data_IF_413984320898
#
_entry.id   IF_413984320898
#
_cell.length_a   1.000
_cell.length_b   1.000
_cell.length_c   1.000
_cell.angle_alpha   90.00
_cell.angle_beta   90.00
_cell.angle_gamma   90.00
#
_symmetry.space_group_name_H-M   'P 1'
#
loop_
_entity.id
_entity.type
_entity.pdbx_description
1 polymer ?
#
# COMPACT_ATOMS: atom_id res chain seq x y z
N UNK A 1 -9.88 -7.79 -15.07
CA UNK A 1 -8.37 -7.70 -14.48
C UNK A 1 -9.41 -7.63 -13.01
N UNK A 2 -10.21 -6.58 -12.57
CA UNK A 2 -10.55 -6.32 -11.51
C UNK A 2 -12.09 -6.70 -10.68
N UNK A 3 -12.26 -7.19 -11.46
CA UNK A 3 -13.66 -8.17 -11.13
C UNK A 3 -13.11 -9.76 -10.12
N UNK A 4 -13.82 -9.82 -9.22
CA UNK A 4 -13.49 -11.17 -8.76
C UNK A 4 -14.77 -11.97 -8.06
N UNK A 5 -14.34 -12.92 -9.14
CA UNK A 5 -15.30 -14.56 -9.17
C UNK A 5 -15.24 -15.50 -8.64
N UNK A 6 -14.11 -15.60 -8.05
CA UNK A 6 -13.45 -16.48 -7.63
C UNK A 6 -13.88 -16.78 -6.10
N UNK A 7 -14.05 -18.17 -5.65
CA UNK A 7 -14.28 -18.36 -4.49
C UNK A 7 -13.55 -17.88 -3.18
N UNK A 8 -13.71 -17.73 -1.95
CA UNK A 8 -12.55 -17.59 -0.29
C UNK A 8 -11.42 -18.42 -0.69
N UNK A 9 -11.78 -19.69 -0.63
CA UNK A 9 -11.08 -20.55 -0.46
C UNK A 9 -9.45 -20.61 -1.85
N UNK A 10 -9.99 -20.19 -3.02
CA UNK A 10 -9.31 -20.25 -3.99
C UNK A 10 -8.74 -18.73 -4.16
N UNK A 11 -9.31 -17.94 -3.56
CA UNK A 11 -8.78 -16.09 -2.84
C UNK A 11 -7.61 -16.23 -2.45
N UNK A 12 -7.75 -17.04 -1.06
CA UNK A 12 -6.44 -17.54 -0.52
C UNK A 12 -5.12 -17.97 -0.91
N UNK A 13 -5.61 -19.21 -1.81
CA UNK A 13 -4.60 -19.83 -2.36
C UNK A 13 -4.07 -18.98 -3.78
N UNK A 14 -4.41 -18.45 -4.51
CA UNK A 14 -3.97 -17.70 -5.69
C UNK A 14 -2.87 -16.48 -5.31
N UNK A 15 -3.72 -15.72 -4.00
CA UNK A 15 -2.84 -14.29 -3.60
C UNK A 15 -3.17 -14.12 -1.67
N UNK A 16 -1.82 -15.29 -1.98
CA UNK A 16 -1.12 -15.08 -0.29
C UNK A 16 -0.95 -14.24 0.36
N UNK A 17 -0.04 -13.45 -0.55
CA UNK A 17 0.53 -12.31 0.23
C UNK A 17 -0.76 -11.00 0.53
N UNK A 18 -1.93 -10.75 -0.72
CA UNK A 18 -2.83 -9.99 -0.14
C UNK A 18 -3.67 -10.16 0.59
N UNK A 19 -3.90 -11.87 0.81
CA UNK A 19 -4.49 -12.16 1.98
C UNK A 19 -4.26 -11.95 2.96
N UNK A 20 -2.62 -12.57 3.13
CA UNK A 20 -1.92 -12.06 5.08
C UNK A 20 -1.93 -10.44 5.17
N UNK A 21 -1.57 -9.73 4.19
CA UNK A 21 -2.00 -8.57 4.58
C UNK A 21 -3.34 -7.76 5.13
N UNK A 22 -4.03 -8.24 4.16
CA UNK A 22 -5.53 -7.93 4.99
C UNK A 22 -5.97 -8.48 6.16
N UNK A 23 -5.38 -10.15 6.19
CA UNK A 23 -5.77 -10.82 7.56
C UNK A 23 -5.26 -9.33 8.90
N UNK A 24 -3.70 -9.69 8.75
CA UNK A 24 -2.85 -8.90 9.59
C UNK A 24 -3.06 -7.55 9.73
N UNK A 25 -3.44 -6.56 9.05
CA UNK A 25 -4.30 -5.51 9.34
C UNK A 25 -5.21 -5.56 10.07
N UNK A 26 -6.58 -6.36 9.58
CA UNK A 26 -7.68 -6.44 10.46
C UNK A 26 -7.21 -6.81 12.19
N UNK A 27 -6.81 -8.21 12.01
CA UNK A 27 -5.92 -8.68 13.58
C UNK A 27 -5.65 -7.50 14.50
N UNK A 28 -4.47 -7.00 13.67
CA UNK A 28 -4.12 -5.76 14.38
C UNK A 28 -5.12 -4.45 14.94
N UNK A 29 -5.33 -4.00 13.87
CA UNK A 29 -6.67 -3.09 14.44
C UNK A 29 -7.67 -3.87 15.24
N UNK A 30 -8.16 -5.02 15.24
CA UNK A 30 -8.86 -5.73 16.59
C UNK A 30 -8.25 -5.77 17.76
N UNK A 31 -6.79 -5.76 17.79
CA UNK A 31 -6.05 -5.74 19.27
C UNK A 31 -5.65 -4.53 19.53
N UNK A 32 -5.70 -3.13 18.90
CA UNK A 32 -5.73 -2.30 19.52
C UNK A 32 -7.07 -1.44 19.82
N UNK A 33 -7.67 -2.56 19.59
CA UNK A 33 -9.35 -2.01 20.32
C UNK A 33 -9.51 -2.04 21.43
N UNK A 34 -8.37 -3.08 22.14
CA UNK A 34 -8.48 -3.33 23.67
C UNK A 34 -8.00 -2.46 24.69
N UNK A 35 -8.89 -2.16 25.54
CA UNK A 35 -8.69 -0.74 26.44
C UNK A 35 -7.10 -1.22 27.68
N UNK A 36 -6.51 -1.81 27.15
CA UNK A 36 -5.02 -2.16 27.84
C UNK A 36 -4.29 -1.08 27.51
N UNK A 37 -3.25 -0.71 29.24
CA UNK A 37 -1.84 0.09 29.05
C UNK A 37 -0.76 -0.74 28.03
N UNK A 38 -0.92 -1.72 28.41
CA UNK A 38 0.10 -2.35 27.23
C UNK A 38 -0.05 -2.56 25.77
N UNK A 39 -1.30 -2.72 25.57
CA UNK A 39 -1.78 -2.86 23.80
C UNK A 39 -1.94 -1.03 23.61
N UNK A 40 -2.12 0.06 24.54
CA UNK A 40 -1.86 1.34 24.40
C UNK A 40 -0.50 1.67 24.01
N UNK A 41 0.39 1.18 24.94
CA UNK A 41 1.79 1.58 24.60
C UNK A 41 2.39 0.83 23.65
N UNK A 42 2.20 -0.19 23.28
CA UNK A 42 2.40 -1.05 21.41
C UNK A 42 1.81 -0.63 20.46
N UNK A 43 0.63 0.32 20.45
CA UNK A 43 0.32 1.69 19.48
C UNK A 43 0.64 2.44 19.55
N UNK A 44 1.35 2.73 20.31
CA UNK A 44 1.93 4.35 20.48
C UNK A 44 3.48 3.85 20.16
N UNK A 45 4.22 2.45 20.10
CA UNK A 45 5.18 2.42 19.61
C UNK A 45 5.46 2.30 17.94
N UNK A 46 4.22 1.60 17.59
CA UNK A 46 3.95 1.42 16.12
C UNK A 46 3.56 1.96 15.31
N UNK A 47 3.17 3.17 15.49
CA UNK A 47 2.45 4.26 14.90
C UNK A 47 4.09 4.99 14.05
N UNK A 48 3.60 5.62 12.56
CA UNK A 48 4.91 6.62 12.15
C UNK A 48 4.89 7.82 13.47
N UNK A 49 6.00 8.11 13.38
CA UNK A 49 6.63 9.56 14.44
C UNK A 49 8.45 9.57 14.24
N UNK A 50 8.04 11.18 13.26
CA UNK A 50 9.36 11.46 12.69
C UNK A 50 10.07 11.94 13.69
N UNK A 51 9.72 12.05 14.80
CA UNK A 51 10.94 12.31 15.91
C UNK A 51 11.38 10.74 16.31
N UNK A 52 10.47 10.39 16.63
CA UNK A 52 11.23 8.71 16.82
C UNK A 52 12.05 7.88 16.18
N UNK A 53 11.85 8.01 14.51
CA UNK A 53 12.74 8.13 13.49
C UNK A 53 14.31 8.62 13.60
N UNK A 54 13.72 9.71 14.02
CA UNK A 54 15.15 10.77 14.26
C UNK A 54 15.98 10.06 15.68
N UNK A 55 15.65 9.79 16.30
CA UNK A 55 15.96 8.98 17.76
C UNK A 55 16.23 7.41 17.66
N UNK A 56 16.22 6.89 16.12
CA UNK A 56 16.48 5.57 16.12
C UNK A 56 15.62 4.57 16.06
N UNK A 57 14.59 4.85 15.88
CA UNK A 57 12.91 3.77 15.92
C UNK A 57 12.79 3.70 14.65
N UNK A 58 13.93 3.05 13.57
CA UNK A 58 13.93 2.59 12.29
C UNK A 58 12.31 1.90 12.08
N UNK A 59 11.79 0.84 12.61
CA UNK A 59 10.68 0.08 12.30
C UNK A 59 9.65 0.86 12.37
N UNK A 60 9.65 2.36 12.60
CA UNK A 60 8.17 3.36 12.51
C UNK A 60 8.42 3.80 11.38
N UNK A 61 9.09 3.22 10.28
CA UNK A 61 9.17 3.32 8.50
C UNK A 61 8.48 2.20 8.30
N UNK A 62 8.28 1.13 8.62
CA UNK A 62 7.80 0.05 8.18
C UNK A 62 6.30 -0.52 8.96
N UNK A 63 6.25 -0.35 10.43
CA UNK A 63 5.12 -0.71 11.29
C UNK A 63 4.19 -0.22 10.89
N UNK A 64 3.84 1.14 10.23
CA UNK A 64 2.36 2.00 10.07
C UNK A 64 1.76 2.02 8.97
N UNK A 65 2.63 1.09 7.90
CA UNK A 65 2.04 0.34 6.94
C UNK A 65 0.64 -0.76 7.37
N UNK A 66 0.88 -1.54 8.21
CA UNK A 66 0.09 -2.19 9.01
C UNK A 66 -1.33 -1.31 9.60
N UNK A 67 -1.27 -0.45 10.43
CA UNK A 67 -1.60 0.56 11.42
C UNK A 67 -2.96 1.25 10.77
N UNK A 68 -4.23 1.23 11.37
CA UNK A 68 -5.33 2.37 11.01
C UNK A 68 -5.76 3.01 12.30
N UNK A 69 -5.66 4.40 12.48
CA UNK A 69 -6.75 5.14 12.60
C UNK A 69 -7.97 4.52 13.44
N UNK A 70 -8.98 4.22 12.61
CA UNK A 70 -10.29 3.94 12.41
C UNK A 70 -10.74 2.54 11.75
N UNK A 71 -12.19 2.31 11.81
CA UNK A 71 -13.00 1.81 11.21
C UNK A 71 -13.09 2.04 9.66
N UNK A 72 -13.23 3.37 9.14
CA UNK A 72 -13.23 3.91 7.66
C UNK A 72 -12.17 3.91 7.18
N UNK A 73 -10.74 3.92 7.85
CA UNK A 73 -9.43 3.79 7.53
C UNK A 73 -9.08 2.46 7.02
N UNK A 74 -8.80 1.53 8.02
CA UNK A 74 -9.13 0.28 7.68
C UNK A 74 -9.63 -0.17 6.34
N UNK A 75 -11.17 0.14 6.12
CA UNK A 75 -12.04 -0.48 5.24
C UNK A 75 -11.85 0.14 4.25
N UNK A 76 -11.12 1.54 3.67
CA UNK A 76 -11.21 1.57 2.47
C UNK A 76 -9.72 1.16 2.01
N UNK A 77 -8.84 0.78 2.83
CA UNK A 77 -7.65 0.46 2.37
C UNK A 77 -7.60 -1.12 2.34
N UNK A 78 -8.51 -1.56 3.18
CA UNK A 78 -9.04 -3.00 2.69
C UNK A 78 -9.41 -3.15 1.34
N UNK A 79 -10.79 -2.47 0.73
CA UNK A 79 -10.85 -2.24 -0.71
C UNK A 79 -10.03 -2.07 -1.60
N UNK A 80 -9.46 -0.94 -1.18
CA UNK A 80 -8.18 -1.16 -2.18
C UNK A 80 -7.07 -2.18 -2.51
N UNK A 81 -7.09 -2.77 -1.21
CA UNK A 81 -6.21 -3.84 -1.09
C UNK A 81 -6.54 -5.16 -2.36
N UNK A 82 -7.99 -5.45 -1.85
CA UNK A 82 -8.67 -6.49 -2.46
C UNK A 82 -8.97 -6.13 -4.05
N UNK A 83 -9.11 -5.27 -4.31
CA UNK A 83 -9.28 -4.89 -5.82
C UNK A 83 -8.36 -5.12 -6.68
N UNK A 84 -7.35 -4.02 -6.01
CA UNK A 84 -6.15 -3.88 -6.68
C UNK A 84 -4.78 -4.70 -6.65
N UNK A 85 -4.83 -5.51 -5.52
CA UNK A 85 -3.62 -5.68 -5.23
C UNK A 85 -3.59 -7.22 -5.76
N UNK A 86 -4.37 -8.50 -5.80
CA UNK A 86 -3.99 -9.53 -6.13
C UNK A 86 -3.81 -9.73 -7.95
N UNK A 87 -4.43 -8.85 -8.68
CA UNK A 87 -3.75 -8.55 -10.30
C UNK A 87 -2.11 -8.44 -10.32
N UNK A 88 -2.07 -7.91 -9.33
CA UNK A 88 -0.49 -7.51 -9.40
C UNK A 88 0.92 -8.37 -8.68
N UNK A 89 -0.19 -8.91 -7.73
CA UNK A 89 0.84 -10.32 -7.35
C UNK A 89 0.53 -11.36 -8.00
N UNK A 90 -0.20 -11.85 -8.54
CA UNK A 90 -0.51 -12.50 -9.92
C UNK A 90 0.82 -12.74 -10.95
N UNK A 91 0.68 -10.59 -11.55
CA UNK A 91 1.69 -10.57 -12.43
C UNK A 91 2.98 -10.46 -12.18
N UNK A 92 3.18 -10.21 -10.82
CA UNK A 92 5.00 -10.69 -10.43
C UNK A 92 5.17 -11.28 -9.80
N UNK A 93 3.66 -12.70 -9.21
CA UNK A 93 4.63 -13.73 -8.14
C UNK A 93 4.74 -12.48 -6.49
N UNK A 94 4.55 -13.50 -5.81
CA UNK A 94 4.52 -13.61 -4.18
C UNK A 94 5.78 -12.72 -3.77
N UNK A 95 6.90 -12.91 -4.14
CA UNK A 95 8.07 -12.18 -3.46
C UNK A 95 8.23 -10.88 -3.86
N UNK A 96 8.04 -10.45 -5.30
CA UNK A 96 7.95 -9.13 -5.91
C UNK A 96 6.99 -8.55 -5.69
N UNK A 97 6.19 -9.13 -5.41
CA UNK A 97 4.53 -8.46 -4.79
C UNK A 97 5.36 -7.25 -3.47
N UNK A 98 5.48 -8.46 -2.63
CA UNK A 98 5.85 -7.89 -1.46
C UNK A 98 6.55 -6.79 -1.12
N UNK A 99 8.00 -7.16 -1.97
CA UNK A 99 8.52 -5.84 -1.75
C UNK A 99 8.22 -4.82 -2.88
N UNK A 100 7.14 -4.52 -3.94
CA UNK A 100 6.66 -3.50 -3.81
C UNK A 100 6.36 -3.03 -3.09
N UNK A 101 5.52 -3.27 -2.44
CA UNK A 101 3.80 -3.10 -1.46
C UNK A 101 4.63 -2.48 -0.07
N UNK A 102 5.74 -3.23 0.34
CA UNK A 102 6.76 -2.99 1.80
C UNK A 102 7.29 -1.93 1.55
N UNK A 103 8.56 -1.89 0.09
CA UNK A 103 9.17 -0.63 -0.27
C UNK A 103 9.02 0.13 -0.91
N UNK A 104 7.50 0.52 -1.40
CA UNK A 104 6.50 1.45 -1.89
C UNK A 104 5.84 2.39 -0.87
N UNK A 105 5.44 1.66 0.63
CA UNK A 105 5.37 2.32 1.71
C UNK A 105 6.09 2.62 2.05
N UNK A 106 7.40 2.23 2.67
CA UNK A 106 8.92 2.63 3.28
C UNK A 106 9.56 3.71 2.67
N UNK A 107 9.64 4.19 1.33
CA UNK A 107 9.65 5.23 0.48
C UNK A 107 8.91 6.56 0.57
N UNK A 108 7.36 6.04 0.99
CA UNK A 108 6.19 6.67 1.28
C UNK A 108 6.78 7.34 2.89
N UNK A 109 6.97 6.43 3.50
CA UNK A 109 7.18 7.20 4.80
C UNK A 109 8.24 7.90 5.26
N UNK A 110 9.49 7.09 4.29
CA UNK A 110 10.76 8.27 4.13
C UNK A 110 10.26 9.58 4.04
N UNK A 111 9.56 9.93 2.42
CA UNK A 111 9.01 10.95 2.04
C UNK A 111 8.46 12.15 3.43
N UNK A 112 7.97 11.54 3.88
CA UNK A 112 6.83 12.07 4.69
C UNK A 112 7.86 12.06 6.33
N UNK A 113 9.12 11.76 6.51
CA UNK A 113 10.02 11.92 7.31
C UNK A 113 10.94 13.25 6.99
N UNK A 114 11.07 13.03 5.66
CA UNK A 114 12.03 14.07 5.44
C UNK A 114 11.31 16.03 5.09
N UNK A 115 9.77 15.44 5.07
CA UNK A 115 9.18 16.74 4.62
C UNK A 115 7.99 17.14 5.43
N UNK A 116 7.81 16.26 6.52
CA UNK A 116 6.66 16.66 7.68
C UNK A 116 7.67 17.21 8.84
N UNK A 117 6.92 17.89 10.12
CA UNK A 117 7.47 18.39 11.27
C UNK A 117 8.22 17.27 12.09
N UNK A 118 8.91 17.07 12.89
CA UNK A 118 9.55 16.23 13.88
C UNK A 118 7.89 15.61 14.66
N UNK A 119 7.08 16.13 15.02
CA UNK A 119 5.93 15.86 15.88
C UNK A 119 4.97 14.98 14.87
N UNK A 120 5.36 15.15 13.63
CA UNK A 120 4.16 14.39 12.70
C UNK A 120 4.22 12.91 13.12
N UNK A 121 2.87 12.93 13.15
CA UNK A 121 2.50 11.23 13.23
C UNK A 121 1.58 10.83 11.90
N UNK A 122 1.63 9.27 11.68
CA UNK A 122 1.27 9.09 10.56
C UNK A 122 0.70 7.31 10.61
N UNK A 123 -0.59 6.83 10.31
CA UNK A 123 -0.74 5.30 10.08
C UNK A 123 -1.40 5.32 8.99
N UNK A 124 -1.25 4.01 7.90
CA UNK A 124 -2.25 3.23 6.86
C UNK A 124 -1.20 3.02 5.91
N UNK A 125 -2.44 1.68 5.61
CA UNK A 125 -1.63 1.17 4.01
C UNK A 125 -1.44 1.84 3.15
N UNK A 126 -1.96 3.53 3.02
CA UNK A 126 -2.49 4.10 1.70
C UNK A 126 -0.86 4.62 1.22
N UNK A 127 0.03 4.67 1.51
CA UNK A 127 1.30 5.13 0.65
C UNK A 127 1.68 3.86 -0.06
N UNK A 128 1.23 2.77 0.54
CA UNK A 128 1.91 1.56 -0.03
C UNK A 128 0.94 0.93 -1.77
N UNK A 129 -0.50 1.32 -1.10
CA UNK A 129 -1.58 1.61 -2.19
C UNK A 129 -1.48 2.58 -3.15
N UNK A 130 -0.47 3.28 -2.92
CA UNK A 130 -0.40 4.04 -4.07
C UNK A 130 0.94 3.92 -4.65
N UNK A 131 1.79 3.14 -3.77
CA UNK A 131 2.50 2.37 -4.89
C UNK A 131 2.23 1.17 -5.70
N UNK A 132 1.42 0.81 -4.96
CA UNK A 132 0.51 -0.28 -5.92
C UNK A 132 -0.08 0.56 -7.55
N UNK A 133 -0.59 1.58 -7.55
CA UNK A 133 -1.07 2.02 -8.39
C UNK A 133 0.37 3.11 -9.02
N UNK A 134 1.25 3.48 -8.51
CA UNK A 134 2.38 3.38 -9.24
C UNK A 134 2.79 2.30 -10.40
N UNK A 135 2.90 0.97 -9.85
CA UNK A 135 3.46 0.22 -10.87
C UNK A 135 2.21 0.19 -11.71
N UNK A 136 0.71 -0.21 -11.60
CA UNK A 136 -0.40 0.11 -12.89
C UNK A 136 0.54 1.47 -13.57
N UNK A 137 0.30 2.44 -13.44
CA UNK A 137 1.36 3.77 -13.78
C UNK A 137 1.98 3.35 -14.63
N UNK A 138 3.34 2.74 -14.45
CA UNK A 138 4.24 1.55 -15.20
C UNK A 138 3.96 0.69 -16.04
N UNK A 139 2.79 0.67 -15.96
CA UNK A 139 2.08 -0.89 -17.11
C UNK A 139 2.04 0.27 -18.03
N UNK A 140 0.78 1.07 -17.60
CA UNK A 140 -0.04 2.11 -18.84
C UNK A 140 0.72 2.74 -19.31
N UNK A 141 2.07 3.60 -18.94
CA UNK A 141 2.68 3.99 -19.79
C UNK A 141 4.20 3.45 -20.85
N UNK A 142 4.49 2.25 -19.94
CA UNK A 142 5.49 1.44 -20.59
C UNK A 142 5.38 0.10 -21.12
N UNK A 143 4.42 -0.63 -20.04
CA UNK A 143 4.43 -2.18 -20.67
C UNK A 143 2.86 -2.35 -21.37
N UNK A 144 2.04 -1.91 -22.67
CA UNK A 144 0.48 -1.38 -22.35
C UNK A 144 0.49 -3.09 -23.00
N UNK A 145 1.12 -4.05 -23.05
CA UNK A 145 0.57 -5.13 -23.73
C UNK A 145 0.30 -6.09 -22.80
N UNK A 146 0.40 -5.52 -21.18
CA UNK A 146 0.18 -6.29 -19.73
C UNK A 146 -1.29 -6.13 -19.18
N UNK A 147 -1.72 -4.92 -20.28
CA UNK A 147 -2.97 -4.17 -19.29
C UNK A 147 -4.02 -4.51 -21.13
N UNK A 148 -4.80 -4.56 -20.64
CA UNK A 148 -6.13 -3.97 -21.74
C UNK A 148 -6.80 -2.49 -21.60
N UNK A 149 -7.07 -2.14 -22.71
CA UNK A 149 -7.51 -0.53 -22.95
C UNK A 149 -8.70 0.04 -21.68
N UNK A 150 -9.48 -1.11 -21.65
CA UNK A 150 -10.66 -0.68 -20.56
C UNK A 150 -10.30 -0.76 -19.05
N UNK A 151 -9.82 -1.82 -18.80
CA UNK A 151 -8.30 -1.86 -17.76
C UNK A 151 -7.65 -0.59 -17.38
N UNK A 152 -6.70 -0.05 -18.34
CA UNK A 152 -5.93 0.67 -18.67
C UNK A 152 -6.79 2.21 -17.56
N UNK A 153 -8.09 2.79 -18.64
CA UNK A 153 -8.89 3.50 -18.46
C UNK A 153 -9.31 3.40 -16.94
N UNK A 154 -9.69 2.13 -16.49
CA UNK A 154 -10.53 2.39 -15.13
C UNK A 154 -9.14 2.57 -13.56
N UNK A 155 -7.50 1.86 -14.18
CA UNK A 155 -6.66 2.45 -13.49
C UNK A 155 -6.79 4.24 -13.42
N UNK A 156 -6.27 4.34 -14.51
CA UNK A 156 -6.20 6.54 -14.98
C UNK A 156 -7.25 7.06 -14.05
N UNK A 157 -8.42 6.04 -14.03
CA UNK A 157 -9.98 7.59 -13.29
C UNK A 157 -9.36 7.18 -12.16
N UNK A 158 -9.21 5.87 -11.71
CA UNK A 158 -9.03 6.25 -9.94
C UNK A 158 -8.05 6.04 -9.52
N UNK A 159 -6.88 6.34 -10.54
CA UNK A 159 -5.58 7.23 -10.09
C UNK A 159 -6.14 8.45 -9.69
N UNK A 160 -6.59 9.02 -10.65
CA UNK A 160 -6.75 10.60 -10.90
C UNK A 160 -7.80 11.11 -9.96
N UNK A 161 -8.82 10.41 -9.38
CA UNK A 161 -10.00 10.32 -8.15
C UNK A 161 -8.66 10.32 -6.94
N UNK A 162 -8.20 9.38 -6.74
CA UNK A 162 -6.82 9.25 -5.06
C UNK A 162 -6.39 10.68 -5.65
N UNK A 163 -5.28 10.58 -6.36
CA UNK A 163 -5.02 12.19 -6.26
C UNK A 163 -5.15 12.81 -5.76
N UNK A 164 -6.91 13.75 -6.40
CA UNK A 164 -7.42 14.85 -6.70
C UNK A 164 -7.69 14.46 -4.96
N UNK A 165 -8.35 13.07 -3.99
CA UNK A 165 -8.97 13.56 -2.71
C UNK A 165 -7.83 13.60 -1.92
N UNK A 166 -6.37 13.38 -2.31
CA UNK A 166 -5.66 13.24 -1.76
C UNK A 166 -5.33 14.61 -0.82
N UNK A 167 -5.65 15.58 -1.86
CA UNK A 167 -5.48 17.23 -1.47
C UNK A 167 -6.70 17.63 -1.37
N UNK A 168 -7.68 17.01 -1.06
CA UNK A 168 -9.00 17.60 -0.27
C UNK A 168 -9.01 17.43 0.90
N UNK A 169 -8.60 15.87 1.34
CA UNK A 169 -9.15 15.65 2.86
C UNK A 169 -7.81 16.11 3.95
N UNK A 170 -8.28 16.69 4.92
CA UNK A 170 -6.89 17.37 5.82
C UNK A 170 -6.24 16.47 6.66
N UNK A 171 -6.88 15.40 6.91
CA UNK A 171 -6.23 13.92 7.21
C UNK A 171 -5.84 12.83 6.39
N UNK A 172 -5.10 13.26 5.50
CA UNK A 172 -4.46 12.53 4.56
C UNK A 172 -2.94 12.82 5.27
N UNK A 173 -2.08 11.97 4.97
CA UNK A 173 -0.32 12.19 4.45
C UNK A 173 0.01 12.26 3.21
N UNK A 174 -0.05 13.52 2.93
CA UNK A 174 -0.10 13.97 1.04
C UNK A 174 1.42 13.05 1.08
N UNK A 175 2.62 13.46 1.94
CA UNK A 175 3.64 12.55 1.04
C UNK A 175 3.97 11.21 1.58
N UNK A 176 3.07 10.50 2.02
CA UNK A 176 3.10 9.11 2.17
C UNK A 176 2.30 9.01 0.56
N UNK A 177 1.58 9.21 0.13
CA UNK A 177 0.81 8.89 -1.10
C UNK A 177 1.81 9.18 -2.44
N UNK A 178 2.50 10.57 -2.22
CA UNK A 178 3.02 11.13 -3.75
C UNK A 178 4.65 9.98 -3.78
N UNK A 179 5.07 9.98 -2.64
CA UNK A 179 6.52 9.34 -2.36
C UNK A 179 5.94 8.04 -2.32
N UNK A 180 5.54 7.31 -2.43
CA UNK A 180 4.42 5.86 -2.36
C UNK A 180 4.39 5.41 -3.66
N UNK A 181 3.59 6.15 -4.44
CA UNK A 181 3.48 6.36 -5.77
C UNK A 181 4.70 6.56 -6.47
N UNK A 182 5.87 7.29 -6.24
CA UNK A 182 6.59 7.54 -7.03
C UNK A 182 7.48 6.22 -6.66
N UNK A 183 7.62 5.90 -5.90
CA UNK A 183 8.29 4.42 -4.98
C UNK A 183 7.87 3.74 -6.09
N UNK A 184 6.48 3.20 -6.16
CA UNK A 184 5.97 1.61 -7.00
C UNK A 184 6.47 1.70 -8.33
N UNK A 185 6.14 3.42 -8.91
CA UNK A 185 6.40 3.59 -10.14
C UNK A 185 8.31 3.11 -10.54
N UNK A 186 9.30 3.37 -9.60
CA UNK A 186 10.44 3.43 -9.97
C UNK A 186 10.69 2.05 -9.32
N UNK A 187 10.39 1.62 -8.58
CA UNK A 187 10.79 -0.20 -8.24
C UNK A 187 9.60 -1.27 -9.29
N UNK A 188 9.38 -0.69 -10.21
CA UNK A 188 8.39 -1.45 -11.40
C UNK A 188 9.48 -2.01 -12.31
N UNK A 189 10.45 -1.15 -13.06
CA UNK A 189 11.43 -2.09 -13.82
C UNK A 189 12.00 -3.49 -13.61
N UNK A 190 12.54 -3.02 -12.32
CA UNK A 190 13.56 -4.90 -12.59
C UNK A 190 12.23 -5.49 -11.79
N UNK A 191 11.56 -5.10 -11.49
CA UNK A 191 10.51 -6.55 -10.51
C UNK A 191 9.08 -6.87 -11.35
N UNK A 192 8.53 -5.99 -12.26
CA UNK A 192 7.92 -6.22 -13.33
C UNK A 192 8.53 -7.81 -13.95
N UNK A 193 8.15 -9.10 -14.64
CA UNK A 193 9.15 -9.75 -15.44
C UNK A 193 8.93 -9.47 -17.02
N UNK A 194 10.36 -9.50 -17.30
CA UNK A 194 10.61 -9.30 -18.62
C UNK A 194 8.90 -10.72 -19.55
N UNK A 195 8.37 -10.19 -20.46
CA UNK A 195 8.01 -10.61 -21.03
C UNK A 195 8.72 -11.69 -21.64
N UNK A 196 8.68 -13.11 -21.69
CA UNK A 196 9.60 -14.05 -22.15
C UNK A 196 9.31 -14.31 -23.89
N UNK A 197 10.17 -13.42 -24.52
CA UNK A 197 10.20 -13.73 -25.64
C UNK A 197 10.27 -15.44 -26.30
N UNK A 198 9.24 -16.04 -25.98
CA UNK A 198 8.93 -16.91 -26.20
C UNK A 198 7.43 -17.85 -26.13
N UNK A 199 7.52 -17.67 -27.63
CA UNK A 199 6.32 -18.35 -28.38
C UNK A 199 5.24 -17.50 -29.34
#
# INVERSE_FOLDING_TARGET
>A
MFIRTEDFQTFIRLYPVTTAILALQLVIWVLFLIPLPTVQMWSDLTIGFNWGIAEGEWWRLVTPIFIHAGFSHLLFNSISLFLFAPALERMMGTLRFLAVYIGSGVIGNIGTYFIEPPEYTHVGASGAIFGLFGVYLYIVLFRKGLMDRANSQIIVTILAISVLMTFINYNINIMAHIFGLLGGLALSPPLLKKKSDGF
#
